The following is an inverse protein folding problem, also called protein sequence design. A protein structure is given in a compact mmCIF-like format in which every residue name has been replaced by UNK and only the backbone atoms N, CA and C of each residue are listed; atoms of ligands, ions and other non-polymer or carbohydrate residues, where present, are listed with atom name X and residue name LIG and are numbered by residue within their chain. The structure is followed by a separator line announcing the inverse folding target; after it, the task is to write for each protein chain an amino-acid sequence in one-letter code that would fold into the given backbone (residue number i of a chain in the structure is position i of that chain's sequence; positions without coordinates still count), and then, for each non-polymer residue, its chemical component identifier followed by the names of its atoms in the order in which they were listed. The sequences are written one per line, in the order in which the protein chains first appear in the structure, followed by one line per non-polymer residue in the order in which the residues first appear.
data_IF_798858019916
#
_entry.id   IF_798858019916
#
_cell.length_a   1.000
_cell.length_b   1.000
_cell.length_c   1.000
_cell.angle_alpha   90.00
_cell.angle_beta   90.00
_cell.angle_gamma   90.00
#
_symmetry.space_group_name_H-M   'P 1'
#
loop_
_entity.id
_entity.type
_entity.pdbx_description
1 polymer ?
#
# COMPACT_ATOMS: atom_id res chain seq x y z
N UNK A 1 3.28 4.21 20.57
CA UNK A 1 1.87 4.37 20.37
C UNK A 1 1.85 3.32 19.72
N UNK A 2 0.28 2.51 20.35
CA UNK A 2 0.25 1.42 19.87
C UNK A 2 -0.19 0.92 18.24
N UNK A 3 1.19 0.16 18.00
CA UNK A 3 0.85 -0.26 16.40
C UNK A 3 -0.48 -1.03 15.79
N UNK A 4 -1.22 0.18 15.11
CA UNK A 4 -2.61 0.18 14.23
C UNK A 4 -2.11 -0.77 13.23
N UNK A 5 -2.75 -1.92 12.99
CA UNK A 5 -2.95 -2.59 11.67
C UNK A 5 -2.91 -1.97 10.62
N UNK A 6 -2.63 -1.84 9.52
CA UNK A 6 -2.81 -1.10 8.67
C UNK A 6 -4.02 -1.90 7.28
N UNK A 7 -3.79 -3.12 7.40
CA UNK A 7 -4.61 -3.83 6.68
C UNK A 7 -4.63 -5.11 6.94
N UNK A 8 -5.83 -5.60 7.08
CA UNK A 8 -6.61 -7.42 7.35
C UNK A 8 -7.12 -7.90 6.15
N UNK A 9 -6.93 -9.52 6.60
CA UNK A 9 -7.40 -10.10 5.09
C UNK A 9 -6.70 -11.55 5.20
N UNK A 10 -6.60 -12.14 4.21
CA UNK A 10 -5.72 -13.62 4.46
C UNK A 10 -4.92 -13.62 3.32
N UNK A 11 -3.96 -14.65 3.80
CA UNK A 11 -2.91 -14.95 2.51
C UNK A 11 -3.11 -16.67 2.21
N UNK A 12 -3.32 -16.89 0.96
CA UNK A 12 -3.46 -17.58 -0.09
C UNK A 12 -2.44 -18.32 -0.47
N UNK A 13 -2.34 -19.27 -0.48
CA UNK A 13 -1.52 -20.43 -1.74
C UNK A 13 -2.11 -21.48 -2.02
N UNK A 14 -2.47 -22.15 -2.92
CA UNK A 14 -2.96 -23.24 -3.60
C UNK A 14 -4.43 -23.25 -2.88
N UNK A 15 -4.88 -24.03 -1.81
CA UNK A 15 -5.70 -24.10 -1.17
C UNK A 15 -6.40 -23.65 -0.17
N UNK A 16 -4.82 -23.55 0.96
CA UNK A 16 -4.41 -22.66 1.77
C UNK A 16 -4.46 -21.53 2.18
N UNK A 17 -5.48 -20.90 3.21
CA UNK A 17 -6.26 -19.64 3.26
C UNK A 17 -5.91 -19.58 5.00
N UNK A 18 -4.88 -18.40 5.23
CA UNK A 18 -4.57 -18.36 6.50
C UNK A 18 -5.02 -16.28 6.32
N UNK A 19 -5.46 -16.38 8.08
CA UNK A 19 -5.87 -15.12 8.34
C UNK A 19 -4.96 -14.43 9.14
N UNK A 20 -4.46 -13.51 8.74
CA UNK A 20 -3.25 -12.33 8.72
C UNK A 20 -4.10 -10.95 9.06
N UNK A 21 -2.94 -9.78 9.71
CA UNK A 21 -2.58 -8.82 9.92
C UNK A 21 -1.49 -7.92 9.27
N UNK A 22 -1.69 -6.82 8.85
CA UNK A 22 -0.34 -6.21 8.44
C UNK A 22 -0.64 -4.96 9.29
N UNK A 23 0.74 -4.59 9.69
CA UNK A 23 1.79 -3.41 10.66
C UNK A 23 2.53 -2.58 9.84
N UNK A 24 2.69 -1.62 9.95
CA UNK A 24 3.70 -0.53 9.16
C UNK A 24 4.84 -1.12 9.98
N UNK A 25 5.89 -1.63 9.13
CA UNK A 25 7.19 -2.03 9.55
C UNK A 25 8.51 -0.16 9.65
N UNK A 26 8.10 0.57 8.98
CA UNK A 26 8.58 1.77 9.02
C UNK A 26 7.84 3.02 9.90
N UNK A 27 7.78 3.34 11.04
CA UNK A 27 7.78 4.38 11.63
C UNK A 27 7.52 5.61 10.86
N UNK A 28 6.72 6.65 10.76
CA UNK A 28 7.67 7.93 10.59
C UNK A 28 7.37 8.53 11.94
N UNK A 29 8.49 9.36 12.04
CA UNK A 29 8.66 10.60 12.49
C UNK A 29 8.73 11.60 12.22
N UNK A 30 7.76 11.80 11.13
CA UNK A 30 7.47 13.28 10.87
C UNK A 30 7.00 14.26 12.20
N UNK A 31 7.73 15.37 12.27
CA UNK A 31 7.05 16.35 13.10
C UNK A 31 6.50 16.91 12.01
N UNK A 32 5.10 17.26 12.26
CA UNK A 32 3.97 17.95 11.51
C UNK A 32 3.54 19.14 11.96
N UNK A 33 3.94 19.94 11.63
CA UNK A 33 3.99 21.30 11.76
C UNK A 33 2.14 22.12 11.80
N UNK A 34 1.73 22.70 12.23
CA UNK A 34 0.14 22.94 11.72
C UNK A 34 0.53 24.51 11.77
N UNK A 35 0.05 25.02 10.88
CA UNK A 35 0.17 26.74 10.75
C UNK A 35 -0.88 26.87 11.56
N UNK A 36 -0.29 27.99 12.16
CA UNK A 36 -1.02 28.81 13.31
C UNK A 36 -1.22 30.45 12.79
N UNK A 37 -2.28 30.96 13.18
CA UNK A 37 -2.67 32.46 13.05
C UNK A 37 -1.49 33.22 14.04
N UNK A 38 -0.28 33.77 13.61
CA UNK A 38 0.63 34.39 14.63
C UNK A 38 -0.19 34.97 15.65
N UNK A 39 -1.15 35.95 15.67
CA UNK A 39 -1.75 36.66 17.18
C UNK A 39 -2.45 36.23 18.07
N UNK A 40 -2.92 34.84 17.46
CA UNK A 40 -3.77 34.21 18.09
C UNK A 40 -3.65 32.43 18.31
N UNK A 41 -2.84 32.13 17.81
CA UNK A 41 -2.29 30.48 17.59
C UNK A 41 -3.48 29.70 16.95
N UNK A 42 -4.52 30.38 16.57
CA UNK A 42 -5.41 29.18 16.19
C UNK A 42 -5.23 28.94 14.57
N UNK A 43 -5.59 27.20 14.42
CA UNK A 43 -5.12 26.71 13.86
C UNK A 43 -5.52 27.75 12.33
N UNK A 44 -4.89 27.59 11.32
CA UNK A 44 -5.31 28.00 9.94
C UNK A 44 -6.16 27.16 8.76
N UNK A 45 -7.36 27.72 8.76
CA UNK A 45 -8.46 26.55 8.02
C UNK A 45 -8.20 27.24 6.80
N UNK A 46 -7.49 26.20 5.41
CA UNK A 46 -7.27 26.01 4.08
C UNK A 46 -8.69 26.06 3.51
N UNK A 47 -9.73 27.36 2.61
CA UNK A 47 -10.36 27.38 2.46
C UNK A 47 -10.16 26.37 0.87
N UNK A 48 -11.03 25.54 0.52
CA UNK A 48 -11.16 25.76 -1.63
C UNK A 48 -11.23 27.06 -2.27
N UNK A 49 -10.74 27.41 -3.05
CA UNK A 49 -11.22 28.71 -3.46
C UNK A 49 -10.92 28.20 -4.97
N UNK A 50 -12.11 28.83 -5.74
CA UNK A 50 -12.18 28.79 -7.43
C UNK A 50 -11.72 30.30 -8.12
N UNK A 51 -10.27 30.69 -8.51
CA UNK A 51 -10.11 31.69 -9.10
C UNK A 51 -10.70 32.44 -10.56
N UNK A 52 -11.52 31.25 -11.43
CA UNK A 52 -12.27 31.77 -12.07
C UNK A 52 -13.52 32.14 -11.61
N UNK A 53 -14.15 31.77 -10.74
CA UNK A 53 -15.86 32.44 -10.11
C UNK A 53 -15.80 33.16 -9.35
N UNK A 54 -14.50 33.38 -8.59
CA UNK A 54 -14.08 34.22 -7.25
C UNK A 54 -14.83 33.83 -6.28
N UNK A 55 -14.93 32.62 -5.74
CA UNK A 55 -15.99 32.07 -5.10
C UNK A 55 -15.27 30.60 -4.27
N UNK A 56 -15.52 30.72 -2.78
CA UNK A 56 -15.35 29.44 -2.08
C UNK A 56 -16.22 27.94 -2.25
N UNK A 57 -15.28 27.23 -2.73
CA UNK A 57 -15.82 26.28 -3.62
C UNK A 57 -16.04 24.63 -2.36
N UNK A 58 -17.70 24.21 -2.18
CA UNK A 58 -17.42 23.00 -1.30
C UNK A 58 -17.20 21.59 -1.48
N UNK A 59 -16.82 21.05 -0.91
CA UNK A 59 -16.67 19.47 -1.55
C UNK A 59 -17.13 18.55 -2.44
N UNK A 60 -18.60 19.40 -2.32
CA UNK A 60 -19.50 18.32 -3.21
C UNK A 60 -19.22 19.42 -4.56
N UNK A 61 -19.33 19.95 -4.79
CA UNK A 61 -19.09 20.65 -6.05
C UNK A 61 -17.66 20.83 -6.90
N UNK A 62 -16.78 19.89 -6.02
CA UNK A 62 -15.20 19.54 -7.27
C UNK A 62 -15.22 17.93 -6.89
N UNK A 63 -15.10 18.16 -8.55
CA UNK A 63 -14.72 17.04 -9.52
C UNK A 63 -13.66 16.74 -9.82
N UNK A 64 -12.96 15.46 -10.10
CA UNK A 64 -11.96 14.87 -10.28
C UNK A 64 -11.29 15.58 -12.02
N UNK A 65 -10.21 15.61 -12.35
CA UNK A 65 -9.53 16.11 -13.36
C UNK A 65 -8.51 14.98 -13.73
N UNK A 66 -8.68 14.05 -15.04
CA UNK A 66 -7.20 13.27 -15.30
C UNK A 66 -6.78 14.64 -16.18
N UNK A 67 -5.18 15.01 -16.15
CA UNK A 67 -4.48 15.55 -16.93
C UNK A 67 -3.88 15.02 -18.70
N UNK A 68 -4.26 15.67 -19.68
CA UNK A 68 -4.36 14.88 -21.35
C UNK A 68 -3.04 16.32 -21.42
N UNK A 69 -2.39 17.21 -20.38
CA UNK A 69 -1.63 17.70 -20.79
C UNK A 69 -2.11 18.98 -22.10
N UNK A 70 -1.40 20.41 -21.99
CA UNK A 70 -2.00 21.69 -22.24
C UNK A 70 -3.14 22.29 -21.36
N UNK A 71 -2.99 22.53 -20.04
CA UNK A 71 -4.14 22.11 -18.87
C UNK A 71 -5.32 21.84 -19.33
N UNK A 72 -5.34 21.08 -20.43
CA UNK A 72 -6.67 20.16 -20.73
C UNK A 72 -6.73 18.74 -19.57
N UNK A 73 -7.56 19.23 -19.00
CA UNK A 73 -8.48 17.64 -18.06
C UNK A 73 -9.35 17.01 -18.36
N UNK A 74 -9.21 15.49 -18.67
CA UNK A 74 -10.80 14.81 -18.70
C UNK A 74 -11.88 14.68 -17.05
N UNK A 75 -12.94 15.16 -17.11
CA UNK A 75 -13.60 14.60 -16.17
C UNK A 75 -13.54 13.63 -16.01
N UNK A 76 -13.46 13.35 -14.56
CA UNK A 76 -13.73 11.42 -14.49
C UNK A 76 -14.67 11.50 -13.12
N UNK A 77 -15.78 10.63 -13.49
CA UNK A 77 -16.97 10.77 -12.57
C UNK A 77 -16.85 9.98 -11.56
N UNK A 78 -17.06 10.22 -9.63
CA UNK A 78 -16.85 9.66 -8.83
C UNK A 78 -17.34 8.20 -9.15
N UNK A 79 -18.73 7.79 -9.90
CA UNK A 79 -19.09 6.60 -9.90
C UNK A 79 -18.32 5.76 -11.14
N UNK A 80 -17.76 6.21 -12.06
CA UNK A 80 -16.94 5.83 -13.22
C UNK A 80 -15.56 5.19 -12.35
N UNK A 81 -15.06 6.35 -11.30
CA UNK A 81 -13.90 5.84 -10.73
C UNK A 81 -14.09 4.94 -9.83
N UNK A 82 -15.24 4.55 -9.03
CA UNK A 82 -15.88 3.49 -8.20
C UNK A 82 -15.98 2.12 -9.00
N UNK A 83 -16.54 2.22 -10.25
CA UNK A 83 -16.52 0.88 -11.40
C UNK A 83 -15.39 0.23 -11.30
N UNK A 84 -14.54 1.23 -11.64
CA UNK A 84 -13.11 1.01 -12.08
C UNK A 84 -12.40 0.23 -10.85
N UNK A 85 -12.88 0.51 -9.61
CA UNK A 85 -11.84 -0.04 -8.80
C UNK A 85 -12.08 -0.85 -8.70
N UNK A 86 -11.26 -2.38 -9.01
CA UNK A 86 -11.41 -3.94 -8.81
C UNK A 86 -11.49 -4.27 -7.70
N UNK A 87 -12.63 -5.44 -8.13
CA UNK A 87 -13.04 -5.95 -6.53
C UNK A 87 -12.16 -6.56 -6.04
N UNK A 88 -11.60 -5.93 -5.46
CA UNK A 88 -9.88 -6.15 -4.80
C UNK A 88 -10.44 -7.14 -3.35
N UNK A 89 -10.78 -8.43 -3.59
CA UNK A 89 -10.84 -9.27 -2.47
C UNK A 89 -9.58 -9.32 -1.47
N UNK A 90 -9.66 -9.11 -0.13
CA UNK A 90 -8.87 -8.57 0.84
C UNK A 90 -7.88 -9.56 1.14
N UNK A 91 -6.98 -9.98 -0.37
CA UNK A 91 -6.09 -11.44 0.00
C UNK A 91 -5.10 -10.92 -0.75
N UNK A 92 -4.20 -11.93 0.43
CA UNK A 92 -2.44 -11.64 -0.23
C UNK A 92 -2.15 -13.09 -1.30
N UNK A 93 -2.08 -13.09 -2.56
CA UNK A 93 -1.98 -14.30 -3.32
C UNK A 93 -0.84 -14.77 -3.71
N UNK A 94 -0.22 -15.88 -3.18
CA UNK A 94 0.95 -16.19 -3.39
C UNK A 94 0.94 -17.16 -4.94
N UNK A 95 1.98 -16.37 -5.27
CA UNK A 95 2.12 -16.62 -6.83
C UNK A 95 3.55 -18.07 -7.12
N UNK A 96 4.57 -17.80 -6.34
CA UNK A 96 5.29 -18.73 -6.48
C UNK A 96 6.82 -18.25 -5.60
N UNK A 97 7.26 -19.30 -5.13
CA UNK A 97 8.42 -19.64 -4.12
C UNK A 97 9.83 -19.33 -5.10
N UNK A 98 11.05 -18.21 -4.83
CA UNK A 98 11.52 -17.66 -5.35
C UNK A 98 13.00 -17.72 -4.46
N UNK A 99 14.36 -17.90 -4.96
CA UNK A 99 15.78 -17.13 -4.12
C UNK A 99 15.19 -16.19 -3.85
N UNK A 100 15.97 -15.42 -2.67
CA UNK A 100 15.68 -14.13 -2.23
C UNK A 100 16.60 -13.04 -2.68
N UNK A 101 17.63 -13.79 -3.58
CA UNK A 101 18.54 -13.08 -4.47
C UNK A 101 18.19 -12.77 -5.64
N UNK A 102 17.79 -13.48 -6.39
CA UNK A 102 17.22 -13.29 -7.38
C UNK A 102 16.40 -11.97 -7.71
N UNK A 103 15.92 -11.24 -6.36
CA UNK A 103 15.07 -10.13 -6.44
C UNK A 103 16.27 -8.83 -6.68
N UNK A 104 16.13 -8.24 -7.63
CA UNK A 104 17.06 -6.88 -7.73
C UNK A 104 16.61 -6.24 -6.83
N UNK A 105 16.94 -5.60 -6.01
CA UNK A 105 16.79 -4.93 -4.84
C UNK A 105 16.15 -3.60 -5.05
N UNK A 106 16.25 -2.99 -6.74
CA UNK A 106 15.59 -1.70 -6.95
C UNK A 106 14.14 -2.31 -6.74
N UNK A 107 13.98 -3.29 -7.12
CA UNK A 107 12.29 -3.33 -6.72
C UNK A 107 11.72 -3.26 -5.05
N UNK A 108 12.38 -2.93 -4.49
CA UNK A 108 11.75 -2.88 -3.13
C UNK A 108 11.06 -1.54 -2.54
N UNK A 109 9.84 -1.68 -2.20
CA UNK A 109 9.49 -0.28 -2.02
C UNK A 109 9.41 -0.37 0.03
N UNK A 110 7.88 -0.84 0.41
CA UNK A 110 7.47 -0.28 1.81
C UNK A 110 7.59 -1.73 2.68
N UNK A 111 8.08 -1.83 3.97
CA UNK A 111 8.10 -3.27 4.85
C UNK A 111 6.94 -3.34 5.38
N UNK A 112 6.32 -4.18 5.53
CA UNK A 112 4.93 -4.52 6.68
C UNK A 112 4.96 -6.05 7.30
N UNK A 113 5.11 -5.36 8.67
CA UNK A 113 5.03 -7.14 9.49
C UNK A 113 3.74 -7.75 9.09
N UNK A 114 3.68 -8.90 8.68
CA UNK A 114 2.51 -9.46 8.81
C UNK A 114 2.37 -11.07 10.00
N UNK A 115 1.54 -10.54 10.59
CA UNK A 115 0.96 -11.69 11.85
C UNK A 115 -0.29 -12.05 11.84
N UNK A 116 -0.44 -13.36 12.43
CA UNK A 116 -1.54 -14.13 12.37
C UNK A 116 -3.01 -13.38 12.64
N UNK A 117 -4.33 -13.57 12.23
CA UNK A 117 -5.34 -13.27 12.92
C UNK A 117 -6.01 -14.50 13.22
N UNK A 118 -7.13 -13.89 14.46
CA UNK A 118 -8.07 -14.90 14.97
C UNK A 118 -8.03 -16.11 13.91
N UNK A 119 -7.63 -17.25 14.75
CA UNK A 119 -7.87 -18.49 14.13
C UNK A 119 -6.83 -18.57 13.04
N UNK A 120 -5.96 -18.16 12.39
CA UNK A 120 -4.93 -18.29 11.60
C UNK A 120 -3.10 -18.89 12.49
N UNK A 121 -3.21 -18.78 13.52
CA UNK A 121 -2.23 -19.08 13.86
C UNK A 121 -1.56 -20.56 14.09
N UNK A 122 -2.05 -21.66 14.20
CA UNK A 122 -0.97 -22.70 13.68
C UNK A 122 -0.84 -22.63 11.67
N UNK A 123 -1.31 -22.29 11.08
CA UNK A 123 -1.14 -22.84 9.76
C UNK A 123 -0.05 -21.23 9.23
N UNK A 124 0.02 -20.39 9.99
CA UNK A 124 0.87 -19.23 10.11
C UNK A 124 2.63 -19.61 10.12
N UNK A 125 2.09 -20.43 11.63
CA UNK A 125 3.49 -20.61 11.98
C UNK A 125 3.81 -21.85 11.21
N UNK A 126 3.44 -22.49 10.85
CA UNK A 126 3.61 -23.89 9.78
C UNK A 126 4.00 -23.34 8.27
N UNK A 127 3.60 -22.30 7.95
CA UNK A 127 4.19 -21.80 6.81
C UNK A 127 5.53 -20.93 6.92
N UNK A 128 5.59 -19.56 8.34
CA UNK A 128 6.90 -19.37 8.86
C UNK A 128 8.31 -20.33 8.80
N UNK A 129 7.92 -21.28 9.42
CA UNK A 129 8.43 -22.52 9.44
C UNK A 129 9.36 -23.13 8.62
N UNK A 130 8.16 -23.37 7.81
CA UNK A 130 8.56 -23.87 6.19
C UNK A 130 9.07 -23.09 4.86
N UNK A 131 9.24 -21.72 5.44
CA UNK A 131 9.49 -20.81 4.45
C UNK A 131 11.28 -20.61 5.04
N UNK A 132 11.51 -20.63 6.09
CA UNK A 132 12.97 -20.63 7.55
C UNK A 132 13.30 -22.02 6.88
N UNK A 133 12.82 -23.00 6.57
CA UNK A 133 13.78 -24.60 6.64
C UNK A 133 13.94 -24.73 5.13
N UNK A 134 13.07 -24.11 4.01
CA UNK A 134 13.52 -24.08 2.64
C UNK A 134 14.38 -22.71 2.15
N UNK A 135 14.38 -22.17 2.93
CA UNK A 135 15.44 -20.63 2.52
C UNK A 135 14.76 -19.74 1.27
N UNK A 136 13.59 -19.47 1.02
CA UNK A 136 12.94 -19.11 0.51
C UNK A 136 11.95 -17.95 0.32
N UNK A 137 11.87 -17.32 -0.76
CA UNK A 137 10.96 -16.09 -0.45
C UNK A 137 9.90 -16.08 -1.41
N UNK A 138 8.75 -15.45 -0.82
CA UNK A 138 7.34 -15.94 -1.60
C UNK A 138 7.19 -14.79 -2.43
N UNK A 139 6.60 -14.65 -3.49
CA UNK A 139 6.20 -13.44 -4.56
C UNK A 139 4.50 -14.02 -4.49
N UNK A 140 3.99 -12.82 -3.87
CA UNK A 140 2.79 -12.23 -4.04
C UNK A 140 1.84 -11.31 -4.65
N UNK A 141 0.58 -11.09 -4.82
CA UNK A 141 -0.14 -10.07 -5.25
C UNK A 141 -1.20 -10.03 -3.92
N UNK A 142 -0.77 -8.65 -3.65
CA UNK A 142 -1.73 -7.96 -2.49
C UNK A 142 -2.35 -7.04 -2.75
N UNK A 143 -3.78 -7.11 -2.32
CA UNK A 143 -4.55 -5.78 -2.57
C UNK A 143 -4.96 -5.34 -1.52
N UNK A 144 -4.11 -3.88 -1.76
CA UNK A 144 -4.59 -3.24 -0.86
C UNK A 144 -4.47 -1.30 -0.80
N UNK A 145 -4.95 -0.18 -0.25
CA UNK A 145 -5.32 0.73 -0.73
C UNK A 145 -6.19 1.10 -2.30
N UNK A 146 -6.88 0.20 -2.38
CA UNK A 146 -7.31 0.02 -4.01
C UNK A 146 -6.55 0.13 -5.23
N UNK A 147 -5.45 -0.77 -4.85
CA UNK A 147 -4.81 -0.99 -6.55
C UNK A 147 -3.96 -2.23 -5.61
N UNK A 148 -4.12 -2.86 -6.80
CA UNK A 148 -2.89 -4.78 -6.48
C UNK A 148 -1.48 -4.08 -6.55
N UNK A 149 -0.81 -4.98 -5.62
CA UNK A 149 0.91 -4.59 -5.82
C UNK A 149 1.42 -6.03 -5.60
N UNK A 150 2.43 -5.99 -6.56
CA UNK A 150 3.18 -7.34 -6.21
C UNK A 150 3.90 -7.45 -4.84
N UNK A 151 4.03 -8.39 -4.21
CA UNK A 151 5.10 -7.98 -3.09
C UNK A 151 5.99 -9.48 -2.51
N UNK A 152 6.76 -8.89 -1.87
CA UNK A 152 7.43 -10.39 -1.63
C UNK A 152 6.70 -10.86 0.33
N UNK A 153 7.60 -11.76 0.26
CA UNK A 153 6.87 -12.77 2.20
C UNK A 153 7.98 -13.04 2.71
N UNK A 154 8.75 -12.69 3.25
CA UNK A 154 9.67 -13.64 3.57
C UNK A 154 10.22 -13.66 5.39
N UNK A 155 10.64 -14.83 5.69
CA UNK A 155 10.60 -15.17 7.64
C UNK A 155 11.37 -13.60 7.93
N UNK A 156 10.87 -13.30 9.56
CA UNK A 156 11.69 -11.87 10.17
C UNK A 156 11.17 -12.80 11.62
N UNK A 157 12.02 -13.36 12.18
CA UNK A 157 11.77 -13.50 13.00
C UNK A 157 10.56 -14.49 13.84
N UNK A 158 9.35 -14.09 14.69
CA UNK A 158 8.83 -15.10 14.60
C UNK A 158 7.08 -14.66 13.74
N UNK A 159 7.79 -13.87 12.90
CA UNK A 159 6.32 -13.11 12.23
C UNK A 159 7.18 -13.25 10.46
N UNK A 160 6.24 -12.96 9.67
CA UNK A 160 6.82 -12.51 8.19
C UNK A 160 7.16 -11.12 8.12
N UNK A 161 7.80 -10.97 7.29
CA UNK A 161 8.15 -9.43 6.40
C UNK A 161 7.70 -9.53 4.91
N UNK A 162 6.25 -8.37 4.83
CA UNK A 162 6.14 -8.51 3.66
C UNK A 162 6.64 -7.05 3.12
N UNK A 163 6.97 -6.96 1.81
CA UNK A 163 7.54 -5.76 1.39
C UNK A 163 7.14 -6.03 -0.16
N UNK A 164 6.18 -4.56 -0.25
CA UNK A 164 5.67 -4.12 -1.28
C UNK A 164 6.91 -3.85 -2.89
N UNK A 165 6.73 -4.49 -3.89
CA UNK A 165 7.48 -4.57 -4.98
C UNK A 165 6.77 -3.21 -6.03
N UNK A 166 8.49 -2.66 -6.55
CA UNK A 166 7.66 -1.39 -7.92
C UNK A 166 7.71 -2.62 -9.04
N UNK A 167 6.90 -2.19 -9.54
CA UNK A 167 6.60 -2.58 -11.14
C UNK A 167 8.09 -2.16 -11.54
N UNK A 168 8.09 -3.27 -13.02
CA UNK A 168 9.49 -3.05 -13.97
C UNK A 168 9.32 -1.64 -14.63
N UNK A 169 8.18 -1.45 -14.83
CA UNK A 169 7.84 0.16 -15.60
C UNK A 169 8.06 1.25 -15.02
N UNK A 170 7.82 1.11 -12.79
CA UNK A 170 7.94 2.15 -12.12
C UNK A 170 9.60 2.34 -12.03
N UNK A 171 10.26 1.55 -12.53
CA UNK A 171 12.11 1.39 -12.43
C UNK A 171 12.25 2.45 -13.77
N UNK A 172 13.09 3.62 -13.33
CA UNK A 172 13.30 4.46 -14.89
C UNK A 172 15.00 3.38 -14.92
N UNK A 173 15.27 3.77 -16.61
CA UNK A 173 16.52 3.08 -16.79
C UNK A 173 17.63 4.19 -17.01
N UNK A 174 18.51 3.45 -16.50
CA UNK A 174 19.81 4.03 -16.18
C UNK A 174 20.27 4.96 -17.83
N UNK A 175 20.74 6.32 -17.46
CA UNK A 175 20.90 6.69 -18.78
C UNK A 175 22.53 6.50 -18.64
N UNK A 176 23.02 5.84 -19.73
CA UNK A 176 24.68 5.48 -19.78
C UNK A 176 25.52 6.98 -20.15
N UNK A 177 26.33 6.44 -19.39
CA UNK A 177 27.73 7.90 -19.18
C UNK A 177 28.67 7.72 -20.05
#
# INVERSE_FOLDING_TARGET
MAIRSVWKGAVGFGMVSIPVKLYGAVGEEDVLFNQLHWDCNTRIQMPRWCPTCDEKVETADIVKGYPLGDDRYVVVDAEELAALKVKSIKAIEVVEFVDGSSIDPRHYDKPYFMAPDVGGGKAFTLLLKGMEHVGRVAVAKVSMRGREHLCTIRPFGDLLLLQTLLWADELREPVPV
#
